data_IF_976933166721
#
_entry.id   IF_976933166721
#
_cell.length_a   1.000
_cell.length_b   1.000
_cell.length_c   1.000
_cell.angle_alpha   90.00
_cell.angle_beta   90.00
_cell.angle_gamma   90.00
#
_symmetry.space_group_name_H-M   'P 1'
#
loop_
_entity.id
_entity.type
_entity.pdbx_description
1 polymer ?
#
# COMPACT_ATOMS: atom_id res chain seq x y z
N UNK A 1 -16.53 -8.53 21.15
CA UNK A 1 -15.09 -7.68 20.89
C UNK A 1 -15.26 -8.29 19.86
N UNK A 2 -14.93 -7.52 18.81
CA UNK A 2 -14.84 -7.91 17.36
C UNK A 2 -12.58 -8.51 16.98
N UNK A 3 -12.33 -9.62 16.95
CA UNK A 3 -11.20 -9.89 16.58
C UNK A 3 -10.07 -9.12 16.04
N UNK A 4 -9.67 -8.00 16.15
CA UNK A 4 -8.54 -7.08 15.88
C UNK A 4 -7.66 -8.00 14.88
N UNK A 5 -7.74 -8.53 13.81
CA UNK A 5 -7.48 -9.57 13.32
C UNK A 5 -5.89 -8.16 12.50
N UNK A 6 -4.83 -8.92 12.67
CA UNK A 6 -3.64 -7.59 13.28
C UNK A 6 -3.44 -6.83 11.97
N UNK A 7 -3.90 -6.02 12.57
CA UNK A 7 -3.82 -4.49 11.54
C UNK A 7 -2.60 -3.63 11.56
N UNK A 8 -1.80 -4.32 11.04
CA UNK A 8 -0.26 -3.92 10.87
C UNK A 8 0.04 -3.77 9.56
N UNK A 9 -0.25 -1.96 8.87
CA UNK A 9 0.27 -1.38 7.81
C UNK A 9 2.21 -2.01 7.57
N UNK A 10 2.65 -2.82 7.02
CA UNK A 10 4.07 -3.17 6.17
C UNK A 10 4.27 -1.85 6.06
N UNK A 11 3.87 -1.36 5.01
CA UNK A 11 4.56 -0.28 4.30
C UNK A 11 5.19 1.10 5.05
N UNK A 12 3.89 1.31 6.23
CA UNK A 12 4.34 2.64 7.33
C UNK A 12 5.45 1.68 8.35
N UNK A 13 5.42 0.73 8.61
CA UNK A 13 6.44 -0.07 9.06
C UNK A 13 7.50 0.24 8.38
N UNK A 14 8.00 0.13 7.34
CA UNK A 14 9.14 -0.01 6.78
C UNK A 14 9.70 1.33 6.71
N UNK A 15 9.06 2.08 6.45
CA UNK A 15 9.06 3.70 6.53
C UNK A 15 9.65 4.03 8.13
N UNK A 16 9.53 3.55 8.59
CA UNK A 16 9.62 3.85 10.27
C UNK A 16 8.86 5.04 10.78
N UNK A 17 7.46 4.64 10.54
CA UNK A 17 6.62 5.51 11.10
C UNK A 17 6.67 4.70 12.56
N UNK A 18 5.51 5.57 13.31
CA UNK A 18 5.41 5.59 14.93
C UNK A 18 4.41 4.01 15.17
N UNK A 19 4.54 2.87 15.74
CA UNK A 19 3.98 1.93 16.27
C UNK A 19 2.10 2.41 16.40
N UNK A 20 2.14 3.09 16.71
CA UNK A 20 0.90 3.49 16.50
C UNK A 20 0.05 4.11 15.44
N UNK A 21 0.84 4.16 14.20
CA UNK A 21 0.52 4.81 13.17
C UNK A 21 -0.06 3.22 12.34
N UNK A 22 1.44 2.38 12.30
CA UNK A 22 1.27 1.53 11.37
C UNK A 22 0.39 0.11 12.12
N UNK A 23 0.09 0.17 13.30
CA UNK A 23 -0.51 -0.61 14.16
C UNK A 23 -2.19 -0.08 13.94
N UNK A 24 -2.34 0.57 13.70
CA UNK A 24 -3.60 1.33 13.22
C UNK A 24 -4.71 0.86 12.16
N UNK A 25 -3.65 0.58 10.77
CA UNK A 25 -4.58 0.26 9.83
C UNK A 25 -3.86 -0.88 8.78
N UNK A 26 -4.38 -1.39 7.76
CA UNK A 26 -3.30 -2.26 6.95
C UNK A 26 -2.63 -1.52 5.66
N UNK A 27 -1.84 -2.77 4.83
CA UNK A 27 -1.39 -1.98 4.17
C UNK A 27 -2.41 -2.19 2.89
N UNK A 28 -3.35 -3.29 2.87
CA UNK A 28 -4.45 -3.75 2.05
C UNK A 28 -5.14 -4.46 2.44
N UNK A 29 -6.64 -4.69 2.15
CA UNK A 29 -7.95 -4.91 2.56
C UNK A 29 -7.96 -6.12 1.74
N UNK A 30 -9.41 -7.03 2.79
CA UNK A 30 -9.41 -8.32 1.99
C UNK A 30 -9.36 -8.61 0.58
N UNK A 31 -9.94 -7.41 -0.18
CA UNK A 31 -9.95 -7.45 -1.39
C UNK A 31 -8.97 -7.15 -1.93
N UNK A 32 -7.62 -6.94 -1.56
CA UNK A 32 -6.58 -6.72 -1.62
C UNK A 32 -5.92 -5.27 -2.63
N UNK A 33 -7.15 -4.06 -2.46
CA UNK A 33 -7.23 -2.64 -2.72
C UNK A 33 -6.40 -2.18 -1.06
N UNK A 34 -5.69 -0.72 -1.80
CA UNK A 34 -4.69 -0.40 -0.75
C UNK A 34 -5.76 0.25 0.37
N UNK A 35 -5.75 0.54 1.50
CA UNK A 35 -6.42 1.19 2.40
C UNK A 35 -5.61 1.59 3.56
N UNK A 36 -4.32 1.52 3.58
CA UNK A 36 -3.14 2.40 3.76
C UNK A 36 -3.07 3.84 3.53
N UNK A 37 -3.59 5.25 4.19
CA UNK A 37 -4.11 6.32 4.03
C UNK A 37 -2.58 7.13 3.34
N UNK A 38 -1.15 7.07 4.12
CA UNK A 38 0.20 6.95 3.38
C UNK A 38 0.21 6.97 1.76
N UNK A 39 -0.19 5.42 1.66
CA UNK A 39 -0.39 5.27 0.22
C UNK A 39 -1.18 5.59 -0.53
N UNK A 40 -2.57 5.86 -0.04
CA UNK A 40 -3.88 5.85 -0.76
C UNK A 40 -3.75 7.53 -1.32
N UNK A 41 -2.84 7.90 -0.60
CA UNK A 41 -3.01 9.97 -1.33
C UNK A 41 -2.34 9.31 -2.23
N UNK A 42 -1.05 8.93 -2.02
CA UNK A 42 0.12 9.15 -3.18
C UNK A 42 -0.53 8.51 -5.07
N UNK A 43 -0.15 9.68 -5.14
CA UNK A 43 -0.36 9.41 -6.68
C UNK A 43 0.81 9.02 -7.70
N UNK A 44 0.67 7.90 -8.31
CA UNK A 44 1.86 7.45 -8.92
C UNK A 44 2.45 8.48 -10.22
N UNK A 45 3.66 8.37 -10.27
CA UNK A 45 3.86 9.70 -11.60
C UNK A 45 3.62 9.19 -12.65
N UNK A 46 3.88 7.96 -12.85
CA UNK A 46 3.99 7.17 -14.15
C UNK A 46 2.60 6.77 -14.58
N UNK A 47 2.26 6.48 -14.07
CA UNK A 47 1.00 5.75 -14.45
C UNK A 47 -0.75 6.48 -13.94
N UNK A 48 -0.43 7.51 -13.01
CA UNK A 48 -1.35 8.18 -12.35
C UNK A 48 -2.44 7.07 -11.40
N UNK A 49 -2.50 6.58 -10.85
CA UNK A 49 -2.87 5.73 -10.13
C UNK A 49 -3.01 6.26 -8.32
N UNK A 50 -3.67 6.21 -8.15
CA UNK A 50 -4.42 6.59 -6.87
C UNK A 50 -5.30 6.14 -5.94
N UNK A 51 -5.27 6.25 -4.92
CA UNK A 51 -6.53 5.75 -4.03
C UNK A 51 -6.39 3.93 -3.96
N UNK A 52 -7.11 3.14 -4.44
CA UNK A 52 -7.75 1.77 -3.91
C UNK A 52 -6.18 1.02 -4.43
N UNK A 53 -6.02 1.47 -5.91
CA UNK A 53 -5.07 0.76 -6.93
C UNK A 53 -3.85 1.79 -6.54
N UNK A 54 -3.31 2.79 -5.32
CA UNK A 54 -2.19 3.07 -5.10
C UNK A 54 -0.82 2.26 -5.51
N UNK A 55 0.39 2.54 -5.46
CA UNK A 55 1.31 1.96 -6.00
C UNK A 55 2.36 2.30 -5.66
N UNK A 56 3.73 2.49 -5.14
CA UNK A 56 4.81 2.89 -5.95
C UNK A 56 5.62 2.90 -6.82
N UNK A 57 6.47 3.73 -7.01
CA UNK A 57 6.78 3.74 -8.58
C UNK A 57 7.71 2.20 -9.25
N UNK A 58 8.07 1.69 -8.17
CA UNK A 58 9.21 0.59 -8.45
C UNK A 58 8.18 -0.61 -8.69
N UNK A 59 6.75 -0.46 -8.20
CA UNK A 59 5.74 -1.60 -8.20
C UNK A 59 4.70 -1.15 -9.56
N UNK A 60 5.10 0.02 -10.10
CA UNK A 60 4.12 0.58 -11.14
C UNK A 60 4.02 -0.43 -12.29
N UNK A 61 2.95 -1.08 -12.78
CA UNK A 61 2.52 -1.59 -14.03
C UNK A 61 3.07 -1.10 -15.05
N UNK A 62 3.26 0.04 -15.67
CA UNK A 62 3.80 1.08 -16.77
C UNK A 62 5.19 1.48 -16.33
N UNK A 63 6.06 0.90 -15.04
CA UNK A 63 7.20 1.17 -14.77
C UNK A 63 7.89 0.19 -16.05
N UNK A 64 8.95 1.33 -17.03
CA UNK A 64 9.85 0.24 -17.60
C UNK A 64 11.16 -0.22 -17.49
N UNK A 65 11.22 -0.08 -16.54
CA UNK A 65 12.46 -0.86 -15.64
C UNK A 65 12.29 -1.95 -14.77
N UNK A 66 10.73 -2.59 -14.59
CA UNK A 66 10.55 -3.72 -13.85
C UNK A 66 9.48 -4.01 -14.68
N UNK A 67 9.99 -4.73 -16.02
CA UNK A 67 8.63 -5.74 -16.44
C UNK A 67 7.68 -6.80 -15.43
N UNK A 68 8.10 -6.95 -14.35
CA UNK A 68 7.83 -8.22 -13.60
C UNK A 68 6.61 -7.41 -12.45
N UNK A 69 5.72 -6.98 -13.01
CA UNK A 69 4.21 -6.14 -12.37
C UNK A 69 3.60 -7.77 -11.60
N UNK A 70 4.41 -8.66 -11.04
CA UNK A 70 4.11 -9.98 -10.88
C UNK A 70 2.94 -9.89 -10.17
N UNK A 71 1.75 -10.08 -10.62
CA UNK A 71 0.24 -10.55 -10.33
C UNK A 71 0.81 -11.71 -9.42
N UNK A 72 0.92 -12.31 -8.67
CA UNK A 72 0.81 -13.59 -7.86
C UNK A 72 0.12 -13.05 -6.38
#
# INVERSE_FOLDING_TARGET
>A
MARKQGKVCVFCRNNGEAEATYTSHQLKDADGKIVCPVLYIYTCPICGANGPNAHTIKYCPMNPSDPTGVSR
#
